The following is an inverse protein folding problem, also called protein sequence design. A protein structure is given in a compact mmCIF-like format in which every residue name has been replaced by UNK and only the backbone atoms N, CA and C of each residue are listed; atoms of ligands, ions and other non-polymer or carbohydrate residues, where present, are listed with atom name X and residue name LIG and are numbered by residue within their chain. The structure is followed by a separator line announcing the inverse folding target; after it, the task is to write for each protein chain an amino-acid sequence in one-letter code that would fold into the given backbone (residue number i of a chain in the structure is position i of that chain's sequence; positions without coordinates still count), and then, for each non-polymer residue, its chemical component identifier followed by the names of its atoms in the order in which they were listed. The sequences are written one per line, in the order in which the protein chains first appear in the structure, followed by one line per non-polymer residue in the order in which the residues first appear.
data_IF_214431910350
#
_entry.id   IF_214431910350
#
_cell.length_a   1.000
_cell.length_b   1.000
_cell.length_c   1.000
_cell.angle_alpha   90.00
_cell.angle_beta   90.00
_cell.angle_gamma   90.00
#
_symmetry.space_group_name_H-M   'P 1'
#
loop_
_entity.id
_entity.type
_entity.pdbx_description
1 polymer ?
#
# COMPACT_ATOMS: atom_id res chain seq x y z
N UNK A 1 3.78 33.74 2.65
CA UNK A 1 3.58 32.79 1.56
C UNK A 1 4.20 33.11 0.18
N UNK A 2 4.61 31.97 -0.81
CA UNK A 2 5.57 33.08 -2.05
C UNK A 2 3.63 32.33 -3.00
N UNK A 3 3.67 33.34 -3.63
CA UNK A 3 2.13 33.75 -4.80
C UNK A 3 2.65 32.77 -6.13
N UNK A 4 1.94 31.95 -6.46
CA UNK A 4 1.96 30.90 -7.30
C UNK A 4 1.05 31.24 -8.77
N UNK A 5 -0.19 31.59 -8.13
CA UNK A 5 -1.28 31.98 -9.46
C UNK A 5 -2.39 32.91 -8.63
N UNK A 6 -3.18 33.34 -9.23
CA UNK A 6 -4.17 34.78 -8.46
C UNK A 6 -5.08 33.75 -7.62
N UNK A 7 -4.59 33.93 -6.39
CA UNK A 7 -5.94 33.03 -4.91
C UNK A 7 -4.78 31.90 -4.71
N UNK A 8 -3.86 31.61 -5.25
CA UNK A 8 -2.84 30.64 -4.63
C UNK A 8 -1.37 30.72 -4.44
N UNK A 9 -1.49 30.40 -2.95
CA UNK A 9 0.24 30.63 -2.37
C UNK A 9 0.75 29.10 -1.89
N UNK A 10 1.93 29.35 -2.22
CA UNK A 10 2.42 28.37 -1.43
C UNK A 10 3.35 28.07 -0.08
N UNK A 11 3.48 27.56 1.09
CA UNK A 11 4.60 27.78 1.79
C UNK A 11 3.95 28.58 2.90
N UNK A 12 2.60 28.78 3.01
CA UNK A 12 2.03 30.14 3.66
C UNK A 12 2.06 29.36 5.40
N UNK A 13 2.36 28.07 5.57
CA UNK A 13 3.08 27.44 6.74
C UNK A 13 3.64 26.35 6.72
N UNK A 14 3.55 26.06 8.20
CA UNK A 14 4.80 24.53 8.31
C UNK A 14 3.75 23.28 8.39
N UNK A 15 4.40 22.42 8.30
CA UNK A 15 3.80 21.10 9.00
C UNK A 15 3.30 21.24 10.72
N UNK A 16 2.47 20.54 10.91
CA UNK A 16 1.82 20.75 12.39
C UNK A 16 0.59 20.35 12.54
N UNK A 17 -0.37 20.53 13.62
CA UNK A 17 -0.87 19.61 14.23
C UNK A 17 -2.64 20.66 14.10
N UNK A 18 -2.23 21.84 13.75
CA UNK A 18 -3.49 22.51 13.57
C UNK A 18 -4.30 22.64 11.95
N UNK A 19 -4.61 23.94 11.59
CA UNK A 19 -5.35 24.25 10.57
C UNK A 19 -4.94 23.25 9.53
N UNK A 20 -5.80 22.31 8.61
CA UNK A 20 -5.32 21.56 7.42
C UNK A 20 -4.08 20.68 7.79
N UNK A 21 -3.41 20.51 9.05
CA UNK A 21 -2.50 19.66 8.98
C UNK A 21 -0.96 20.61 8.71
N UNK A 22 -1.41 21.89 9.39
CA UNK A 22 -0.64 23.36 9.52
C UNK A 22 0.11 23.59 10.70
N UNK A 23 0.78 24.39 11.16
CA UNK A 23 1.17 24.67 12.31
C UNK A 23 0.36 26.23 12.84
N UNK A 24 -0.24 26.29 12.06
CA UNK A 24 -1.75 27.76 12.17
C UNK A 24 -3.12 27.20 13.00
N UNK A 25 -3.24 28.04 14.16
CA UNK A 25 -4.63 27.52 14.52
C UNK A 25 -5.58 28.46 14.25
N UNK A 26 -5.49 29.63 14.06
CA UNK A 26 -6.49 30.67 13.68
C UNK A 26 -5.90 31.06 12.43
N UNK A 27 -7.09 30.30 11.46
CA UNK A 27 -7.13 30.54 10.11
C UNK A 27 -7.04 32.39 9.44
N UNK A 28 -7.14 33.52 10.41
CA UNK A 28 -7.19 34.77 10.31
C UNK A 28 -5.88 35.17 10.21
N UNK A 29 -4.65 34.54 10.56
CA UNK A 29 -3.47 35.14 10.47
C UNK A 29 -2.49 34.92 9.30
N UNK A 30 -3.20 34.35 8.26
CA UNK A 30 -2.93 34.49 6.92
C UNK A 30 -3.58 35.61 6.55
N UNK A 31 -4.14 36.41 6.88
CA UNK A 31 -4.86 37.20 5.56
C UNK A 31 -3.70 38.59 6.25
N UNK A 32 -3.76 39.48 5.31
CA UNK A 32 -4.00 40.78 5.38
C UNK A 32 -4.66 41.94 5.77
N UNK A 33 -4.51 42.92 5.97
CA UNK A 33 -5.74 44.01 6.32
C UNK A 33 -6.22 44.21 4.93
N UNK A 34 -7.57 44.34 5.04
CA UNK A 34 -8.56 44.35 4.23
C UNK A 34 -8.66 45.86 3.54
N UNK A 35 -8.80 45.87 2.27
CA UNK A 35 -8.59 46.87 0.97
C UNK A 35 -10.31 47.78 1.05
N UNK A 36 -9.82 49.20 1.93
CA UNK A 36 -11.34 49.69 2.07
C UNK A 36 -11.76 50.65 1.05
N UNK A 37 -10.88 50.47 -0.12
CA UNK A 37 -11.35 50.62 -1.99
C UNK A 37 -12.18 49.40 -2.61
N UNK A 38 -12.29 48.20 -2.46
CA UNK A 38 -12.79 47.08 -2.70
C UNK A 38 -13.80 46.26 -1.28
N UNK A 39 -13.24 46.13 0.26
CA UNK A 39 -14.33 45.55 0.97
C UNK A 39 -14.90 46.32 1.48
N UNK A 40 -16.33 45.83 1.91
CA UNK A 40 -17.29 46.76 2.72
C UNK A 40 -18.03 46.10 3.97
N UNK A 41 -18.50 46.73 4.61
CA UNK A 41 -19.14 46.00 6.03
C UNK A 41 -20.25 44.89 5.53
N UNK A 42 -19.87 43.47 6.37
CA UNK A 42 -21.13 42.67 5.58
C UNK A 42 -20.53 41.27 4.53
N UNK A 43 -19.10 42.02 3.81
CA UNK A 43 -17.97 40.84 3.09
C UNK A 43 -18.28 39.56 4.04
N UNK A 44 -18.61 38.55 3.32
CA UNK A 44 -18.67 36.98 4.06
C UNK A 44 -17.28 36.52 3.74
N UNK A 45 -16.73 35.60 4.33
CA UNK A 45 -15.71 35.02 4.05
C UNK A 45 -15.96 33.48 4.96
N UNK A 46 -15.67 32.26 3.63
CA UNK A 46 -15.40 31.24 4.12
C UNK A 46 -14.09 30.41 4.11
N UNK A 47 -13.74 30.34 5.67
CA UNK A 47 -12.37 29.75 4.90
C UNK A 47 -12.65 27.74 5.41
N UNK A 48 -11.86 26.91 4.58
CA UNK A 48 -12.26 25.71 4.76
C UNK A 48 -10.43 25.05 4.74
N UNK A 49 -10.47 24.21 5.58
CA UNK A 49 -9.41 23.51 5.08
C UNK A 49 -9.42 22.52 4.26
N UNK A 50 -8.10 22.00 3.86
CA UNK A 50 -7.69 21.10 2.61
C UNK A 50 -8.76 20.04 2.96
N UNK A 51 -8.41 19.38 4.16
CA UNK A 51 -9.55 18.06 4.53
C UNK A 51 -10.95 18.37 4.74
N UNK A 52 -11.66 19.63 4.39
CA UNK A 52 -12.62 20.21 5.20
C UNK A 52 -13.13 20.00 6.95
N UNK A 53 -12.50 19.40 7.31
CA UNK A 53 -12.77 18.98 8.75
C UNK A 53 -12.89 20.35 9.43
N UNK A 54 -12.12 21.56 9.27
CA UNK A 54 -12.15 22.49 9.96
C UNK A 54 -12.59 23.65 8.88
N UNK A 55 -13.62 24.48 9.55
CA UNK A 55 -14.34 25.53 9.06
C UNK A 55 -14.25 27.05 9.44
N UNK A 56 -14.11 28.17 9.47
CA UNK A 56 -14.95 29.09 9.68
C UNK A 56 -15.43 30.08 8.80
N UNK A 57 -16.34 31.22 9.48
CA UNK A 57 -16.85 32.07 8.64
C UNK A 57 -17.34 32.81 9.44
N UNK A 58 -17.26 34.15 8.66
CA UNK A 58 -16.71 35.46 9.17
C UNK A 58 -17.57 36.60 8.50
N UNK A 59 -17.90 37.20 8.95
CA UNK A 59 -18.48 38.87 8.75
C UNK A 59 -17.85 40.19 8.67
N UNK A 60 -17.69 40.83 7.43
CA UNK A 60 -16.76 42.25 8.05
C UNK A 60 -17.58 43.22 9.01
N UNK A 61 -16.90 43.64 9.84
CA UNK A 61 -17.58 44.94 10.80
C UNK A 61 -17.76 46.48 10.16
N UNK A 62 -17.68 47.24 10.48
CA UNK A 62 -17.82 48.70 10.30
C UNK A 62 -16.17 48.94 9.96
N UNK A 63 -15.49 48.18 10.88
CA UNK A 63 -13.77 48.63 10.65
C UNK A 63 -12.86 47.48 9.87
N UNK A 64 -14.02 46.89 8.67
CA UNK A 64 -13.47 45.81 7.90
C UNK A 64 -12.72 44.85 8.87
N UNK A 65 -13.05 44.56 9.74
CA UNK A 65 -12.42 43.17 10.27
C UNK A 65 -13.31 41.96 10.39
N UNK A 66 -12.80 40.73 10.09
CA UNK A 66 -13.74 39.98 10.45
C UNK A 66 -13.62 39.51 11.31
N UNK A 67 -15.30 39.27 11.87
CA UNK A 67 -16.14 38.77 12.94
C UNK A 67 -16.98 37.54 12.84
N UNK A 68 -16.18 36.50 13.85
CA UNK A 68 -17.18 35.01 13.85
C UNK A 68 -18.49 35.47 13.07
N UNK A 69 -18.99 34.42 12.59
CA UNK A 69 -20.69 34.63 11.96
C UNK A 69 -21.10 32.85 12.09
N UNK A 70 -21.98 32.38 11.98
CA UNK A 70 -23.09 31.21 11.93
C UNK A 70 -23.03 31.01 10.12
N UNK A 71 -22.25 29.64 9.86
CA UNK A 71 -22.35 29.50 9.00
C UNK A 71 -23.48 28.86 7.81
N UNK A 72 -23.77 29.66 7.04
CA UNK A 72 -25.86 29.26 6.24
C UNK A 72 -25.35 28.15 5.70
N UNK A 73 -26.59 27.23 5.92
CA UNK A 73 -26.42 25.74 5.69
C UNK A 73 -26.07 25.04 4.53
N UNK A 74 -26.24 26.34 3.34
CA UNK A 74 -25.56 25.62 1.83
C UNK A 74 -23.91 26.17 1.97
N UNK A 75 -23.58 26.72 2.84
CA UNK A 75 -21.99 26.64 2.59
C UNK A 75 -21.61 25.60 3.43
N UNK A 76 -22.19 25.32 4.68
CA UNK A 76 -21.86 24.53 5.72
C UNK A 76 -21.78 22.84 5.00
N UNK A 77 -22.96 22.29 4.32
CA UNK A 77 -22.78 21.44 2.97
C UNK A 77 -21.75 20.92 2.33
N UNK A 78 -21.00 21.83 2.07
CA UNK A 78 -20.08 22.49 1.16
C UNK A 78 -18.68 21.85 1.83
N UNK A 79 -18.63 22.04 2.63
CA UNK A 79 -17.72 21.52 4.10
C UNK A 79 -17.64 20.23 4.20
N UNK A 80 -18.82 20.00 4.98
CA UNK A 80 -19.13 18.47 4.80
C UNK A 80 -18.77 17.60 3.96
N UNK A 81 -19.15 18.24 2.12
CA UNK A 81 -18.91 17.33 1.32
C UNK A 81 -16.81 17.32 1.10
N UNK A 82 -16.50 18.08 1.73
CA UNK A 82 -14.89 18.03 1.57
C UNK A 82 -14.43 17.29 2.35
N UNK A 83 -15.14 17.46 4.04
CA UNK A 83 -14.68 16.49 4.62
C UNK A 83 -14.89 14.79 4.11
N UNK A 84 -16.20 14.41 4.04
CA UNK A 84 -16.57 13.84 3.65
C UNK A 84 -15.87 12.98 2.04
N UNK A 85 -15.18 13.82 1.16
CA UNK A 85 -14.54 13.24 0.28
C UNK A 85 -13.00 13.01 0.37
N UNK A 86 -12.73 13.63 1.59
CA UNK A 86 -11.24 12.67 2.37
C UNK A 86 -11.29 11.34 2.92
N UNK A 87 -10.41 11.04 2.23
CA UNK A 87 -10.18 9.58 2.45
C UNK A 87 -9.13 9.28 3.18
N UNK A 88 -8.85 8.41 3.99
CA UNK A 88 -7.83 8.08 5.16
C UNK A 88 -6.74 7.91 4.00
N UNK A 89 -5.67 8.26 4.89
CA UNK A 89 -3.99 7.98 3.56
C UNK A 89 -3.88 6.29 3.70
N UNK A 90 -3.87 5.56 3.16
CA UNK A 90 -3.66 4.75 2.67
C UNK A 90 -1.67 4.38 2.04
N UNK A 91 -1.19 3.56 2.58
CA UNK A 91 0.14 3.02 2.08
C UNK A 91 0.11 1.87 1.93
N UNK A 92 0.20 1.40 0.24
CA UNK A 92 0.86 -0.08 0.04
C UNK A 92 1.66 -0.40 -0.13
N UNK A 93 2.52 -1.38 0.76
CA UNK A 93 4.07 -2.26 -0.06
C UNK A 93 4.22 -3.17 -0.95
N UNK A 94 4.12 -3.19 -1.91
CA UNK A 94 4.48 -4.50 -3.04
C UNK A 94 6.17 -4.24 -2.97
N UNK A 95 6.35 -5.87 -2.53
CA UNK A 95 7.65 -6.64 -3.05
C UNK A 95 7.71 -7.37 -4.24
N UNK A 96 8.49 -6.66 -5.07
CA UNK A 96 8.86 -7.37 -6.02
C UNK A 96 10.43 -7.56 -7.03
N UNK A 97 10.40 -8.92 -7.48
CA UNK A 97 12.24 -9.64 -7.21
C UNK A 97 11.69 -10.63 -8.18
N UNK A 98 12.86 -10.63 -9.09
CA UNK A 98 13.07 -12.20 -10.02
C UNK A 98 14.27 -13.05 -9.36
N UNK A 99 13.37 -14.29 -8.77
CA UNK A 99 13.96 -15.24 -8.89
C UNK A 99 15.31 -15.95 -9.66
N UNK A 100 16.50 -15.58 -8.72
CA UNK A 100 17.74 -15.90 -9.77
C UNK A 100 17.96 -17.16 -10.19
N UNK A 101 18.99 -17.43 -10.63
CA UNK A 101 19.43 -18.78 -11.02
C UNK A 101 20.06 -19.65 -9.90
N UNK A 102 20.60 -18.73 -9.11
CA UNK A 102 21.20 -19.90 -7.46
C UNK A 102 19.66 -20.35 -6.94
N UNK A 103 19.00 -19.45 -6.73
CA UNK A 103 17.47 -19.87 -6.37
C UNK A 103 16.98 -20.99 -6.36
N UNK A 104 16.68 -21.28 -8.36
CA UNK A 104 16.30 -22.17 -9.16
C UNK A 104 16.69 -23.53 -9.16
N UNK A 105 18.51 -23.25 -9.17
CA UNK A 105 19.28 -23.84 -8.77
C UNK A 105 19.00 -25.09 -7.77
N UNK A 106 19.21 -24.08 -6.25
CA UNK A 106 18.46 -24.97 -4.80
C UNK A 106 17.41 -25.72 -5.20
N UNK A 107 16.63 -25.73 -6.25
CA UNK A 107 15.10 -26.31 -6.61
C UNK A 107 15.16 -27.69 -7.47
N UNK A 108 16.35 -27.16 -8.27
CA UNK A 108 16.49 -28.19 -9.59
C UNK A 108 17.61 -27.69 -10.02
N UNK A 109 17.64 -29.27 -10.52
CA UNK A 109 19.11 -29.59 -11.50
C UNK A 109 19.27 -28.67 -12.54
N UNK A 110 18.39 -28.39 -13.41
CA UNK A 110 18.01 -27.64 -14.24
C UNK A 110 17.26 -26.29 -13.83
N UNK A 111 17.19 -25.38 -13.73
CA UNK A 111 16.76 -24.36 -13.30
C UNK A 111 15.61 -23.79 -13.95
N UNK A 112 15.70 -23.68 -15.11
CA UNK A 112 15.07 -23.50 -16.28
C UNK A 112 13.69 -24.55 -16.41
N UNK A 113 13.29 -25.80 -16.35
CA UNK A 113 12.43 -26.53 -15.99
C UNK A 113 11.58 -25.95 -14.97
N UNK A 114 11.93 -25.47 -13.58
CA UNK A 114 11.44 -24.41 -12.56
C UNK A 114 10.47 -23.35 -13.21
N UNK A 115 11.22 -22.91 -14.06
CA UNK A 115 10.50 -21.51 -14.95
C UNK A 115 9.20 -22.16 -15.85
N UNK A 116 9.65 -22.78 -16.24
CA UNK A 116 8.77 -23.70 -17.31
C UNK A 116 7.43 -24.49 -16.49
N UNK A 117 7.61 -24.82 -15.41
CA UNK A 117 6.98 -25.50 -14.84
C UNK A 117 5.87 -24.16 -14.16
N UNK A 118 6.52 -23.43 -13.55
CA UNK A 118 5.71 -22.02 -13.20
C UNK A 118 4.88 -21.59 -14.06
N UNK A 119 5.63 -21.32 -15.90
CA UNK A 119 4.29 -21.23 -16.35
C UNK A 119 3.57 -21.65 -17.45
N UNK A 120 3.91 -23.25 -16.74
CA UNK A 120 2.44 -24.15 -17.43
C UNK A 120 1.53 -24.61 -16.27
N UNK A 121 1.68 -23.50 -15.06
CA UNK A 121 1.25 -23.82 -14.10
C UNK A 121 1.19 -25.22 -13.28
N UNK A 122 1.81 -25.66 -13.27
CA UNK A 122 2.32 -26.96 -12.25
C UNK A 122 2.71 -26.77 -11.11
N UNK A 123 3.59 -25.95 -10.62
CA UNK A 123 3.80 -24.84 -9.59
C UNK A 123 3.21 -23.42 -9.44
N UNK A 124 2.75 -23.57 -7.96
CA UNK A 124 2.03 -22.51 -8.15
C UNK A 124 3.01 -21.96 -6.76
N UNK A 125 3.48 -20.80 -6.97
CA UNK A 125 4.29 -19.62 -6.29
C UNK A 125 3.62 -18.94 -4.95
N UNK A 126 3.89 -19.05 -3.84
CA UNK A 126 3.81 -18.10 -3.00
C UNK A 126 5.16 -17.49 -2.67
N UNK A 127 4.78 -16.10 -1.51
CA UNK A 127 5.77 -15.29 -0.88
C UNK A 127 5.69 -15.48 0.73
N UNK A 128 5.95 -15.90 1.57
CA UNK A 128 5.53 -16.22 3.09
C UNK A 128 4.27 -16.75 3.52
N UNK A 129 3.36 -17.25 2.47
CA UNK A 129 2.22 -18.18 1.92
C UNK A 129 1.46 -16.99 1.78
N UNK A 130 1.54 -15.41 1.54
CA UNK A 130 1.00 -14.67 0.65
C UNK A 130 0.93 -15.14 -0.80
N UNK A 131 -0.14 -14.75 -1.64
CA UNK A 131 -0.61 -15.10 -3.16
C UNK A 131 0.28 -14.08 -3.53
N UNK A 132 1.28 -14.58 -4.29
CA UNK A 132 2.26 -14.02 -5.66
C UNK A 132 1.67 -13.52 -6.98
N UNK A 133 1.59 -12.72 -7.51
CA UNK A 133 1.45 -12.40 -8.67
C UNK A 133 3.10 -12.87 -9.25
N UNK A 134 2.71 -13.36 -10.65
CA UNK A 134 4.16 -13.84 -11.33
C UNK A 134 3.70 -12.79 -12.41
N UNK A 135 4.93 -12.33 -12.77
CA UNK A 135 5.14 -11.21 -13.90
C UNK A 135 5.22 -11.84 -15.38
N UNK A 136 4.85 -11.46 -16.26
CA UNK A 136 5.18 -12.20 -17.85
C UNK A 136 6.39 -12.10 -18.11
N UNK A 137 6.93 -12.61 -18.96
CA UNK A 137 8.44 -12.62 -19.26
C UNK A 137 9.06 -13.90 -18.92
N UNK A 138 10.24 -13.61 -19.43
CA UNK A 138 10.85 -14.74 -19.04
C UNK A 138 11.68 -15.11 -17.62
N UNK A 139 11.81 -15.97 -16.86
CA UNK A 139 12.15 -16.29 -15.59
C UNK A 139 11.12 -16.48 -14.56
N UNK A 140 11.11 -16.16 -13.70
CA UNK A 140 10.66 -16.35 -12.69
C UNK A 140 10.49 -15.07 -11.53
N UNK A 141 9.02 -13.79 -12.07
CA UNK A 141 9.46 -13.16 -11.40
C UNK A 141 7.95 -12.45 -10.90
N UNK A 142 8.21 -12.03 -9.23
CA UNK A 142 6.87 -12.31 -8.70
C UNK A 142 6.86 -10.94 -7.88
N UNK A 143 5.47 -10.43 -7.78
CA UNK A 143 5.09 -9.40 -6.93
C UNK A 143 3.72 -9.67 -5.76
N UNK A 144 3.97 -9.27 -4.79
CA UNK A 144 3.43 -9.97 -3.69
C UNK A 144 3.25 -8.31 -2.86
N UNK A 145 2.02 -8.31 -2.52
CA UNK A 145 1.90 -7.57 -1.16
C UNK A 145 2.46 -7.93 0.05
N UNK A 146 3.11 -6.94 0.76
CA UNK A 146 3.75 -7.14 2.21
C UNK A 146 2.83 -7.16 3.14
N UNK A 147 1.99 -6.46 2.97
CA UNK A 147 0.57 -6.55 4.21
C UNK A 147 0.10 -7.81 4.55
N UNK A 148 0.21 -8.94 3.33
CA UNK A 148 -0.68 -10.01 3.45
C UNK A 148 0.70 -11.22 3.97
N UNK A 149 1.84 -10.86 4.11
CA UNK A 149 2.57 -11.86 4.03
C UNK A 149 3.25 -11.40 5.69
N UNK A 150 3.37 -12.76 6.67
CA UNK A 150 3.91 -13.22 7.80
C UNK A 150 5.10 -11.59 8.35
N UNK A 151 4.89 -10.83 9.34
CA UNK A 151 5.86 -10.09 9.65
C UNK A 151 7.24 -10.56 10.07
N UNK A 152 7.92 -9.63 9.46
CA UNK A 152 9.56 -10.21 9.87
C UNK A 152 9.91 -11.88 8.41
N UNK A 153 8.93 -11.30 7.83
CA UNK A 153 9.51 -13.20 6.66
C UNK A 153 9.75 -12.76 6.04
N UNK A 154 11.12 -11.76 6.02
CA UNK A 154 12.44 -11.42 4.68
C UNK A 154 13.52 -11.69 5.99
N UNK A 155 14.52 -12.33 5.37
CA UNK A 155 15.97 -12.41 6.09
C UNK A 155 16.59 -11.08 5.07
N UNK A 156 18.07 -10.98 6.12
CA UNK A 156 18.69 -10.77 4.83
C UNK A 156 20.80 -10.73 5.34
N UNK A 157 21.15 -10.62 4.10
CA UNK A 157 22.92 -11.39 4.03
C UNK A 157 23.25 -10.52 4.37
N UNK A 158 24.88 -10.25 4.62
CA UNK A 158 26.08 -9.00 4.48
C UNK A 158 25.68 -8.26 3.14
N UNK A 159 26.44 -9.18 2.32
CA UNK A 159 25.72 -8.44 1.09
C UNK A 159 24.79 -8.09 0.76
N UNK A 160 24.14 -6.65 0.55
CA UNK A 160 23.34 -6.02 0.36
C UNK A 160 22.01 -6.27 -0.74
N UNK A 161 21.60 -7.91 0.18
CA UNK A 161 20.53 -8.74 -0.64
C UNK A 161 19.50 -9.35 0.43
N UNK A 162 18.32 -9.06 -0.25
CA UNK A 162 17.37 -9.64 0.47
C UNK A 162 17.26 -10.74 0.63
N UNK A 163 16.64 -11.96 1.73
CA UNK A 163 16.46 -13.31 1.45
C UNK A 163 14.79 -12.97 1.49
N UNK A 164 13.88 -13.28 0.44
CA UNK A 164 12.63 -13.42 -0.01
C UNK A 164 12.35 -14.78 0.46
N UNK A 165 10.78 -14.74 0.95
CA UNK A 165 10.51 -16.65 1.38
C UNK A 165 9.86 -16.80 0.16
N UNK A 166 10.24 -17.27 -0.65
CA UNK A 166 9.81 -17.78 -2.22
C UNK A 166 9.60 -19.37 -2.17
N UNK A 167 7.85 -19.37 -2.24
CA UNK A 167 7.69 -20.99 -1.77
C UNK A 167 7.00 -21.67 -3.42
N UNK A 168 7.57 -22.82 -3.41
CA UNK A 168 6.99 -23.31 -4.99
C UNK A 168 6.17 -25.19 -4.03
N UNK A 169 4.88 -24.91 -4.21
CA UNK A 169 4.01 -26.02 -4.05
C UNK A 169 3.64 -26.72 -5.76
N UNK A 170 3.89 -28.10 -5.54
CA UNK A 170 3.73 -28.33 -6.87
C UNK A 170 3.60 -30.07 -6.34
N UNK A 171 2.91 -30.97 -6.82
CA UNK A 171 3.19 -32.46 -7.03
C UNK A 171 3.95 -33.23 -6.82
N UNK A 172 4.84 -33.89 -6.10
CA UNK A 172 5.82 -34.92 -6.24
C UNK A 172 6.12 -34.99 -7.16
N UNK A 173 5.36 -35.80 -7.98
CA UNK A 173 5.71 -36.64 -9.33
C UNK A 173 6.24 -35.38 -10.34
N UNK A 174 5.60 -34.11 -10.61
CA UNK A 174 6.19 -32.69 -11.44
C UNK A 174 7.37 -32.46 -10.92
N UNK A 175 7.46 -32.52 -9.55
CA UNK A 175 8.97 -32.27 -8.72
C UNK A 175 9.78 -32.95 -9.45
N UNK A 176 9.49 -34.96 -8.73
CA UNK A 176 10.79 -35.45 -10.05
C UNK A 176 10.86 -35.23 -11.84
N UNK A 177 9.71 -35.05 -12.28
CA UNK A 177 9.82 -34.88 -13.62
C UNK A 177 10.80 -33.73 -13.78
N UNK A 178 10.81 -32.62 -13.18
CA UNK A 178 11.28 -31.30 -13.52
C UNK A 178 12.79 -31.66 -13.05
N UNK A 179 13.49 -32.59 -12.39
CA UNK A 179 14.80 -32.79 -12.05
C UNK A 179 15.18 -31.94 -10.82
N UNK A 180 13.67 -31.97 -9.76
CA UNK A 180 14.04 -31.54 -7.96
C UNK A 180 15.13 -32.79 -7.55
N UNK A 181 15.52 -32.28 -6.44
CA UNK A 181 16.19 -33.36 -5.38
C UNK A 181 15.42 -33.74 -4.62
N UNK A 182 15.20 -35.11 -5.32
CA UNK A 182 14.73 -35.91 -5.02
C UNK A 182 14.89 -36.68 -3.16
N UNK A 183 15.81 -37.03 -3.24
CA UNK A 183 16.99 -37.17 -1.50
C UNK A 183 16.79 -36.25 -0.79
N UNK A 184 16.39 -35.07 -0.82
CA UNK A 184 16.28 -33.83 0.05
C UNK A 184 14.60 -34.04 0.29
N UNK A 185 14.12 -34.42 -0.15
CA UNK A 185 12.48 -34.37 0.46
C UNK A 185 12.67 -35.13 2.03
N UNK A 186 11.59 -34.38 2.54
CA UNK A 186 11.35 -34.19 4.07
C UNK A 186 9.75 -34.35 4.46
N UNK A 187 9.84 -34.74 5.24
CA UNK A 187 8.21 -34.86 5.59
C UNK A 187 7.62 -34.00 6.12
N UNK A 188 6.71 -33.09 6.09
CA UNK A 188 6.17 -31.93 6.96
C UNK A 188 6.42 -31.54 8.63
N UNK A 189 6.15 -33.33 9.14
CA UNK A 189 6.04 -33.66 10.75
C UNK A 189 7.35 -33.53 10.86
N UNK A 190 8.40 -33.89 10.44
CA UNK A 190 9.69 -33.87 11.03
C UNK A 190 10.53 -32.88 10.80
N UNK A 191 9.99 -31.71 10.50
CA UNK A 191 10.17 -30.40 10.15
C UNK A 191 9.87 -29.34 11.11
N UNK A 192 8.60 -29.83 11.42
CA UNK A 192 7.70 -28.73 12.15
C UNK A 192 8.12 -28.90 13.94
N UNK A 193 8.51 -28.55 14.26
CA UNK A 193 9.06 -28.53 15.89
C UNK A 193 8.02 -27.47 16.78
N UNK A 194 7.92 -27.36 17.83
CA UNK A 194 7.36 -26.59 19.03
C UNK A 194 7.52 -25.31 18.93
N UNK A 195 8.95 -24.93 18.52
CA UNK A 195 9.64 -23.59 18.62
C UNK A 195 9.38 -22.98 17.34
N UNK A 196 9.00 -23.72 15.93
CA UNK A 196 8.37 -23.09 14.84
C UNK A 196 7.52 -21.77 15.24
N UNK A 197 7.56 -20.49 14.47
CA UNK A 197 6.31 -19.49 14.13
C UNK A 197 5.68 -19.91 13.99
N UNK A 198 4.50 -20.78 14.15
CA UNK A 198 3.21 -20.63 13.41
C UNK A 198 1.92 -19.79 13.51
N UNK A 199 1.79 -19.48 11.77
CA UNK A 199 0.21 -18.58 12.19
C UNK A 199 -0.72 -19.18 11.35
N UNK A 200 -1.50 -18.95 11.63
CA UNK A 200 -3.11 -19.78 11.03
C UNK A 200 -3.05 -18.78 9.65
N UNK A 201 -3.53 -20.12 8.51
CA UNK A 201 -3.91 -19.61 7.62
C UNK A 201 -5.08 -18.33 7.15
N UNK A 202 -4.55 -16.93 6.29
CA UNK A 202 -5.27 -16.36 5.89
C UNK A 202 -6.83 -16.30 4.93
N UNK A 203 -8.18 -16.47 5.55
CA UNK A 203 -9.18 -16.72 4.59
C UNK A 203 -9.16 -16.18 3.56
N UNK A 204 -8.52 -14.67 3.12
CA UNK A 204 -8.69 -14.06 1.96
C UNK A 204 -7.52 -14.45 1.16
N UNK A 205 -6.43 -15.45 1.65
CA UNK A 205 -5.48 -16.15 0.93
C UNK A 205 -6.06 -17.41 0.09
N UNK A 206 -5.16 -17.90 -1.12
CA UNK A 206 -5.90 -18.94 -1.83
C UNK A 206 -4.84 -19.88 -0.92
N UNK A 207 -5.45 -21.27 -1.07
CA UNK A 207 -4.82 -22.64 -0.32
C UNK A 207 -3.65 -23.00 -1.09
N UNK A 208 -2.71 -23.24 -1.18
CA UNK A 208 -1.43 -23.70 -2.18
C UNK A 208 -2.10 -25.22 -2.71
N UNK A 209 -2.76 -25.89 -1.72
CA UNK A 209 -3.18 -27.67 -2.50
C UNK A 209 -4.26 -27.21 -3.16
N UNK A 210 -5.14 -25.87 -3.77
CA UNK A 210 -6.69 -25.63 -4.24
C UNK A 210 -6.13 -25.76 -6.05
N UNK A 211 -6.64 -27.12 -6.39
CA UNK A 211 -6.44 -27.77 -7.86
C UNK A 211 -6.38 -26.51 -8.98
N UNK A 212 -7.22 -25.50 -8.52
CA UNK A 212 -7.82 -24.26 -9.28
C UNK A 212 -6.30 -23.72 -9.78
N UNK A 213 -5.32 -23.71 -9.21
CA UNK A 213 -3.99 -23.23 -9.09
C UNK A 213 -3.28 -23.91 -10.24
N UNK A 214 -3.67 -24.87 -10.81
CA UNK A 214 -2.57 -26.54 -11.41
C UNK A 214 -3.43 -26.68 -12.71
N UNK A 215 -2.75 -26.48 -13.96
CA UNK A 215 -2.94 -27.61 -15.13
C UNK A 215 -2.76 -28.74 -15.07
N UNK A 216 -3.18 -29.44 -14.10
CA UNK A 216 -3.02 -31.04 -13.93
C UNK A 216 -4.19 -31.65 -14.62
N UNK A 217 -3.41 -32.34 -16.24
CA UNK A 217 -4.82 -33.27 -16.85
C UNK A 217 -5.47 -34.19 -15.26
N UNK A 218 -6.50 -34.09 -15.47
CA UNK A 218 -7.37 -34.93 -14.88
C UNK A 218 -6.55 -36.78 -14.68
N UNK A 219 -6.57 -37.67 -13.78
CA UNK A 219 -6.35 -38.64 -13.93
C UNK A 219 -6.76 -39.51 -14.80
N UNK A 220 -7.27 -40.03 -15.91
CA UNK A 220 -7.43 -40.71 -16.32
C UNK A 220 -7.42 -42.29 -16.19
#
# INVERSE_FOLDING_TARGET
GRRSTPGRYFRVAEPGTGWGGTDIDDPLTILGPFNAKIAWQGLRLLMVSTTGEQYAYFVLDADLKPQPAEIPPALKLSAERIAENCEPSLCSVLFMAGAGGSLRAGVTENPVRLTKSVKDSLTYVSCGGAEAYIWPGGGITVMVDVMEMPTGSFGYVPTPALVAPIEFTLRKSDYAALGGHMEEIRNTADVLHADNRTLSHNQSQPHPHDHRHYRWKDRS
#
